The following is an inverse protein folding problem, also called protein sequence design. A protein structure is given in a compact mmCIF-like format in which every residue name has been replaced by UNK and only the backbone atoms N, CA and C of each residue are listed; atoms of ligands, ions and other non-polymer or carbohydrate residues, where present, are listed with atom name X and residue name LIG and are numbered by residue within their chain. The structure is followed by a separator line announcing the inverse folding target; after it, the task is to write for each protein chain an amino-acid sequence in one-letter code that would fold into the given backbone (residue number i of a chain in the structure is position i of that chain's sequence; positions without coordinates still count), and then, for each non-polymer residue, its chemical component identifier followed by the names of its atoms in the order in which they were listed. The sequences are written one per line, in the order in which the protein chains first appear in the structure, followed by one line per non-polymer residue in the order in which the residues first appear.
data_IF_026212698032
#
_entry.id   IF_026212698032
#
_cell.length_a   1.000
_cell.length_b   1.000
_cell.length_c   1.000
_cell.angle_alpha   90.00
_cell.angle_beta   90.00
_cell.angle_gamma   90.00
#
_symmetry.space_group_name_H-M   'P 1'
#
loop_
_entity.id
_entity.type
_entity.pdbx_description
1 polymer ?
#
# COMPACT_ATOMS: atom_id res chain seq x y z
N UNK A 1 29.95 2.96 10.34
CA UNK A 1 29.97 2.02 9.04
C UNK A 1 28.44 2.51 8.96
N UNK A 2 28.07 2.90 7.69
CA UNK A 2 26.00 3.40 7.34
C UNK A 2 25.64 2.09 7.38
N UNK A 3 24.97 1.89 7.65
CA UNK A 3 24.19 0.50 7.64
C UNK A 3 23.24 1.28 6.14
N UNK A 4 23.05 0.30 5.49
CA UNK A 4 21.70 0.71 4.08
C UNK A 4 20.83 -0.69 3.83
N UNK A 5 19.85 0.00 4.50
CA UNK A 5 18.28 -0.77 4.33
C UNK A 5 17.66 -0.25 3.19
N UNK A 6 17.27 -0.96 2.09
CA UNK A 6 16.35 -1.13 1.72
C UNK A 6 14.78 -1.39 1.64
N UNK A 7 13.83 -1.10 1.34
CA UNK A 7 12.87 -1.64 1.52
C UNK A 7 12.08 -1.50 0.62
N UNK A 8 11.85 -3.31 -0.21
CA UNK A 8 11.44 -3.31 -1.08
C UNK A 8 9.73 -2.99 -1.06
N UNK A 9 9.25 -1.95 -1.09
CA UNK A 9 8.34 -1.30 -1.60
C UNK A 9 8.01 -1.16 -2.75
N UNK A 10 9.20 -1.46 -3.80
CA UNK A 10 8.51 -1.10 -4.97
C UNK A 10 6.80 -1.97 -5.54
N UNK A 11 6.28 -0.90 -6.18
CA UNK A 11 5.11 -2.00 -6.53
C UNK A 11 5.32 -3.05 -7.93
N UNK A 12 6.19 -3.89 -6.87
CA UNK A 12 6.77 -5.35 -7.83
C UNK A 12 5.38 -6.09 -8.33
N UNK A 13 5.76 -6.32 -9.98
CA UNK A 13 4.86 -6.87 -10.62
C UNK A 13 4.27 -8.29 -9.99
N UNK A 14 3.01 -8.66 -9.46
CA UNK A 14 2.50 -9.63 -9.29
C UNK A 14 2.50 -10.57 -10.40
N UNK A 15 3.23 -11.90 -10.18
CA UNK A 15 2.94 -12.80 -11.61
C UNK A 15 1.93 -14.16 -11.14
N UNK A 16 2.18 -14.14 -9.79
CA UNK A 16 1.40 -15.23 -8.91
C UNK A 16 1.18 -14.55 -7.48
N UNK A 17 0.00 -15.61 -6.81
CA UNK A 17 0.49 -14.79 -5.37
C UNK A 17 1.37 -14.96 -4.56
N UNK A 18 2.18 -15.94 -5.06
CA UNK A 18 3.83 -15.88 -3.94
C UNK A 18 4.66 -15.10 -5.15
N UNK A 19 5.00 -15.20 -6.46
CA UNK A 19 5.35 -14.87 -6.75
C UNK A 19 5.02 -13.03 -7.42
N UNK A 20 6.67 -12.49 -6.99
CA UNK A 20 6.59 -10.79 -7.42
C UNK A 20 7.72 -11.31 -8.59
N UNK A 21 7.84 -10.12 -9.24
CA UNK A 21 8.72 -10.04 -10.53
C UNK A 21 9.33 -8.47 -10.02
N UNK A 22 10.87 -8.66 -10.28
CA UNK A 22 11.03 -6.97 -10.35
C UNK A 22 11.60 -7.42 -11.91
N UNK A 23 11.16 -6.08 -12.42
CA UNK A 23 11.26 -5.65 -13.79
C UNK A 23 12.60 -4.60 -13.91
N UNK A 24 13.26 -4.55 -15.43
CA UNK A 24 14.19 -4.23 -15.30
C UNK A 24 14.43 -2.49 -14.98
N UNK A 25 13.05 -1.98 -14.87
CA UNK A 25 13.21 -0.69 -14.53
C UNK A 25 13.64 -0.87 -12.80
N UNK A 26 12.81 -1.47 -12.34
CA UNK A 26 13.24 -1.90 -10.87
C UNK A 26 14.68 -2.10 -10.65
N UNK A 27 15.09 -3.26 -11.55
CA UNK A 27 16.43 -3.35 -11.26
C UNK A 27 17.48 -2.42 -11.12
N UNK A 28 17.47 -1.33 -12.14
CA UNK A 28 17.90 -0.45 -13.12
C UNK A 28 18.05 0.60 -11.29
N UNK A 29 16.55 1.09 -11.00
CA UNK A 29 16.27 1.79 -10.05
C UNK A 29 17.16 1.16 -8.56
N UNK A 30 17.16 0.02 -8.25
CA UNK A 30 17.98 -0.39 -7.33
C UNK A 30 19.37 0.07 -7.11
N UNK A 31 20.10 -0.21 -8.55
CA UNK A 31 21.48 -0.30 -8.49
C UNK A 31 21.83 0.71 -8.45
N UNK A 32 21.10 2.05 -9.32
CA UNK A 32 21.55 3.67 -9.55
C UNK A 32 21.30 3.90 -8.11
N UNK A 33 20.45 3.72 -7.24
CA UNK A 33 20.36 4.10 -5.50
C UNK A 33 21.20 3.41 -4.76
N UNK A 34 21.86 2.09 -5.62
CA UNK A 34 23.15 1.21 -4.22
C UNK A 34 24.55 2.13 -5.16
N UNK A 35 24.88 2.18 -6.13
CA UNK A 35 25.58 3.26 -6.66
C UNK A 35 26.10 4.52 -6.46
N UNK A 36 24.71 5.60 -6.38
CA UNK A 36 24.86 6.90 -5.10
C UNK A 36 25.24 6.64 -4.13
N UNK A 37 24.58 5.85 -3.53
CA UNK A 37 24.85 5.41 -2.03
C UNK A 37 26.46 5.37 -1.88
N UNK A 38 27.44 4.00 -2.54
CA UNK A 38 28.91 4.17 -2.34
C UNK A 38 29.42 5.10 -2.83
N UNK A 39 28.86 6.40 -3.18
CA UNK A 39 29.53 7.71 -3.83
C UNK A 39 30.18 7.55 -5.09
N UNK A 40 29.67 6.85 -6.14
CA UNK A 40 30.34 6.77 -7.72
C UNK A 40 30.61 7.96 -8.17
N UNK A 41 31.52 8.45 -9.09
CA UNK A 41 31.18 10.03 -9.85
C UNK A 41 30.29 10.07 -10.44
N UNK A 42 29.81 11.20 -9.81
CA UNK A 42 28.40 12.04 -10.77
C UNK A 42 27.33 11.76 -10.15
N UNK A 43 26.80 11.03 -8.97
CA UNK A 43 26.02 10.44 -8.23
C UNK A 43 25.45 11.37 -6.78
N UNK A 44 24.24 11.31 -6.55
CA UNK A 44 24.30 12.31 -5.20
C UNK A 44 23.44 11.23 -4.59
N UNK A 45 23.40 10.85 -3.49
CA UNK A 45 22.87 10.01 -2.75
C UNK A 45 21.44 10.63 -1.98
N UNK A 46 20.29 10.21 -1.99
CA UNK A 46 19.27 11.14 -0.41
C UNK A 46 18.78 10.00 0.09
N UNK A 47 18.71 9.83 1.15
CA UNK A 47 17.53 8.66 1.57
C UNK A 47 15.97 9.25 1.34
N UNK A 48 15.06 8.04 1.02
CA UNK A 48 13.92 8.09 0.42
C UNK A 48 13.07 7.46 1.67
N UNK A 49 11.39 8.58 1.87
CA UNK A 49 10.99 7.34 2.61
C UNK A 49 10.17 6.29 2.17
N UNK A 50 9.82 5.22 3.02
CA UNK A 50 9.41 4.08 2.20
C UNK A 50 10.39 3.27 1.27
N UNK A 51 11.55 3.30 0.42
CA UNK A 51 12.06 3.30 0.18
C UNK A 51 14.05 2.70 0.31
N UNK A 52 14.53 3.58 0.45
CA UNK A 52 15.75 3.34 0.62
C UNK A 52 16.63 4.83 2.20
N UNK A 53 17.40 4.28 3.27
CA UNK A 53 17.90 5.05 4.32
C UNK A 53 19.54 4.58 4.81
N UNK A 54 20.24 5.25 4.66
CA UNK A 54 21.26 5.47 4.91
C UNK A 54 21.58 5.52 6.79
N UNK A 55 21.50 4.69 7.86
CA UNK A 55 21.51 4.76 9.33
C UNK A 55 22.96 4.44 9.74
N UNK A 56 22.90 5.55 10.89
CA UNK A 56 24.38 5.20 11.51
C UNK A 56 24.30 4.36 12.08
N UNK A 57 25.53 3.45 12.27
CA UNK A 57 25.81 2.41 13.47
C UNK A 57 24.83 2.44 15.09
N UNK A 58 25.26 4.05 15.31
CA UNK A 58 24.50 4.39 16.52
C UNK A 58 22.58 3.83 16.89
N UNK A 59 22.35 4.32 15.33
CA UNK A 59 20.92 4.18 15.17
C UNK A 59 20.63 2.66 15.24
N UNK A 60 21.39 1.58 14.49
CA UNK A 60 21.43 0.26 14.31
C UNK A 60 21.30 -0.56 16.19
N UNK A 61 22.12 -0.01 16.94
CA UNK A 61 22.81 -0.41 18.04
C UNK A 61 21.37 0.05 18.92
N UNK A 62 20.47 0.98 19.12
CA UNK A 62 18.71 1.44 19.59
C UNK A 62 18.51 0.74 18.91
N UNK A 63 18.00 -0.03 17.98
CA UNK A 63 17.54 -1.13 17.49
C UNK A 63 17.89 -2.32 17.95
N UNK A 64 18.64 -2.57 18.81
CA UNK A 64 18.95 -3.90 18.66
C UNK A 64 19.63 -4.81 18.10
N UNK A 65 20.33 -3.71 17.07
CA UNK A 65 20.85 -4.67 15.69
C UNK A 65 19.92 -5.68 14.78
N UNK A 66 18.78 -5.09 15.13
CA UNK A 66 17.65 -6.18 13.74
C UNK A 66 17.18 -4.56 12.67
N UNK A 67 17.95 -5.61 11.98
CA UNK A 67 18.39 -4.88 10.40
C UNK A 67 16.74 -5.17 9.68
N UNK A 68 15.81 -5.01 10.08
CA UNK A 68 14.26 -5.12 9.37
C UNK A 68 14.53 -3.50 8.79
N UNK A 69 13.93 -3.22 7.06
CA UNK A 69 14.06 -2.65 6.55
C UNK A 69 12.63 -1.59 7.07
N UNK A 70 11.80 -1.97 7.78
CA UNK A 70 10.37 -1.54 8.14
C UNK A 70 10.60 -0.49 9.26
N UNK A 71 11.74 -0.74 10.21
CA UNK A 71 12.20 -0.34 11.37
C UNK A 71 13.42 1.23 10.76
N UNK A 72 13.45 1.88 10.14
CA UNK A 72 14.61 2.61 9.47
C UNK A 72 13.96 3.12 8.11
N UNK A 73 13.20 2.78 7.28
CA UNK A 73 12.55 3.62 6.29
C UNK A 73 11.27 4.33 5.99
N UNK A 74 10.77 3.98 7.31
CA UNK A 74 9.45 4.44 7.27
C UNK A 74 8.60 4.37 6.30
N UNK A 75 7.38 4.71 6.25
CA UNK A 75 6.10 4.65 5.23
C UNK A 75 6.31 5.87 4.25
N UNK A 76 6.33 5.64 3.58
CA UNK A 76 6.05 6.78 2.03
C UNK A 76 5.02 7.65 2.79
N UNK A 77 5.55 9.08 2.34
CA UNK A 77 4.51 10.13 2.41
C UNK A 77 3.10 9.94 2.30
N UNK A 78 1.78 9.45 2.52
CA UNK A 78 0.90 9.19 2.08
C UNK A 78 0.31 10.61 1.96
N UNK A 79 -0.36 10.50 0.56
CA UNK A 79 -1.09 11.97 0.10
C UNK A 79 -1.68 12.16 1.57
N UNK A 80 -1.55 13.30 2.27
CA UNK A 80 -2.12 13.71 3.44
C UNK A 80 -3.78 14.05 2.97
N UNK A 81 -4.70 13.18 3.03
CA UNK A 81 -6.19 13.20 2.94
C UNK A 81 -6.05 14.97 3.86
N UNK A 82 -6.23 15.90 2.85
CA UNK A 82 -6.60 17.34 3.60
C UNK A 82 -8.18 17.43 4.17
N UNK A 83 -9.08 16.70 4.17
CA UNK A 83 -9.88 16.33 4.43
C UNK A 83 -9.81 16.11 6.13
N UNK A 84 -9.66 17.15 7.77
CA UNK A 84 -10.80 16.70 8.75
C UNK A 84 -10.94 15.63 8.76
N UNK A 85 -10.53 14.57 9.66
CA UNK A 85 -11.17 13.59 10.30
C UNK A 85 -12.65 12.84 10.30
N UNK A 86 -13.47 13.88 10.79
CA UNK A 86 -14.53 14.31 11.25
C UNK A 86 -15.75 14.26 9.68
N UNK A 87 -15.33 15.52 8.91
CA UNK A 87 -15.47 15.64 7.92
C UNK A 87 -15.54 14.29 7.05
N UNK A 88 -14.29 13.87 6.93
CA UNK A 88 -14.22 12.83 6.10
C UNK A 88 -15.14 11.38 6.16
N UNK A 89 -14.96 11.02 7.91
CA UNK A 89 -16.32 10.12 8.47
C UNK A 89 -17.45 10.70 8.80
N UNK A 90 -17.99 11.74 8.42
CA UNK A 90 -19.10 12.20 8.34
C UNK A 90 -20.05 12.11 6.97
N UNK A 91 -18.66 12.15 5.84
CA UNK A 91 -19.12 11.85 4.03
C UNK A 91 -19.22 10.90 3.90
N UNK A 92 -17.85 10.00 4.44
CA UNK A 92 -17.85 8.52 3.80
C UNK A 92 -19.34 7.41 4.93
N UNK A 93 -19.68 8.20 5.98
CA UNK A 93 -21.03 7.52 6.52
C UNK A 93 -22.16 8.13 5.75
N UNK A 94 -22.25 9.08 5.02
CA UNK A 94 -23.66 9.28 4.18
C UNK A 94 -23.33 8.81 2.91
N UNK A 95 -22.33 8.49 2.38
CA UNK A 95 -22.21 7.93 1.19
C UNK A 95 -22.34 5.94 1.18
N UNK A 96 -21.86 5.84 2.49
CA UNK A 96 -22.27 4.40 2.83
C UNK A 96 -23.87 3.95 2.50
N UNK A 97 -24.07 4.96 3.76
CA UNK A 97 -26.02 4.57 3.84
C UNK A 97 -26.78 4.91 2.60
N UNK A 98 -26.29 5.89 1.93
CA UNK A 98 -26.73 6.06 0.16
C UNK A 98 -26.84 4.86 -0.56
N UNK A 99 -25.43 3.98 -0.56
CA UNK A 99 -25.13 2.89 -1.43
C UNK A 99 -25.82 1.54 -0.44
N UNK A 100 -26.04 1.81 0.52
CA UNK A 100 -26.93 0.65 1.31
C UNK A 100 -28.29 0.70 0.78
N UNK A 101 -29.11 1.74 0.92
CA UNK A 101 -30.05 1.77 0.19
C UNK A 101 -30.86 1.62 -1.44
N UNK A 102 -29.38 2.39 -1.87
CA UNK A 102 -29.29 1.48 -3.34
C UNK A 102 -29.46 0.20 -3.36
N UNK A 103 -28.54 -0.68 -2.78
CA UNK A 103 -28.70 -2.04 -2.77
C UNK A 103 -29.71 -2.65 -2.58
N UNK A 104 -30.42 -2.16 -1.39
CA UNK A 104 -31.83 -2.76 -0.64
C UNK A 104 -32.74 -2.41 -1.65
N UNK A 105 -32.97 -1.18 -2.30
CA UNK A 105 -33.69 -1.03 -4.22
C UNK A 105 -33.06 -1.98 -4.59
N UNK A 106 -31.93 -2.24 -5.20
CA UNK A 106 -31.75 -3.09 -6.20
C UNK A 106 -32.34 -4.95 -6.13
N UNK A 107 -32.22 -5.04 -5.05
CA UNK A 107 -32.65 -5.90 -4.47
C UNK A 107 -34.00 -6.63 -4.28
N UNK A 108 -34.80 -5.52 -3.74
CA UNK A 108 -35.96 -6.12 -4.57
C UNK A 108 -36.91 -5.55 -5.65
N UNK A 109 -36.02 -5.01 -6.34
CA UNK A 109 -36.29 -5.27 -8.56
C UNK A 109 -36.18 -6.41 -8.25
N UNK A 110 -34.76 -7.05 -8.20
CA UNK A 110 -34.38 -8.73 -8.24
C UNK A 110 -35.42 -9.40 -7.58
N UNK A 111 -36.01 -9.26 -6.46
CA UNK A 111 -36.89 -10.16 -5.79
C UNK A 111 -38.30 -10.40 -6.95
N UNK A 112 -38.52 -8.65 -7.40
CA UNK A 112 -39.84 -8.69 -7.89
C UNK A 112 -39.34 -9.45 -9.76
N UNK A 113 -38.72 -9.09 -10.38
CA UNK A 113 -38.12 -10.00 -11.69
C UNK A 113 -38.07 -11.38 -11.33
N UNK A 114 -37.09 -12.35 -10.40
CA UNK A 114 -37.81 -14.00 -10.27
C UNK A 114 -38.93 -14.14 -9.94
N UNK A 115 -39.98 -13.25 -8.85
CA UNK A 115 -40.97 -13.58 -9.18
C UNK A 115 -41.93 -13.72 -10.00
N UNK A 116 -41.29 -12.85 -11.12
CA UNK A 116 -42.12 -12.74 -12.13
C UNK A 116 -42.03 -13.73 -13.59
N UNK A 117 -40.83 -14.80 -13.03
CA UNK A 117 -40.40 -16.17 -13.96
C UNK A 117 -40.73 -17.10 -13.19
N UNK A 118 -41.30 -17.38 -11.89
CA UNK A 118 -41.30 -18.22 -10.78
C UNK A 118 -40.75 -18.73 -10.51
N UNK A 119 -39.41 -17.98 -9.92
CA UNK A 119 -38.23 -18.31 -9.22
C UNK A 119 -38.46 -17.60 -7.74
N UNK A 120 -37.94 -18.82 -6.83
CA UNK A 120 -37.91 -18.26 -5.34
C UNK A 120 -36.49 -18.19 -5.05
N UNK A 121 -36.11 -16.97 -4.68
CA UNK A 121 -34.38 -17.38 -4.67
C UNK A 121 -34.79 -17.08 -2.69
N UNK A 122 -33.81 -18.20 -2.22
CA UNK A 122 -33.37 -18.54 -0.38
C UNK A 122 -32.67 -18.04 -0.10
N UNK A 123 -32.15 -16.95 0.64
CA UNK A 123 -30.82 -16.43 0.64
C UNK A 123 -30.47 -17.52 2.17
N UNK A 124 -29.43 -18.29 2.28
CA UNK A 124 -29.06 -19.20 2.69
C UNK A 124 -28.06 -18.42 3.72
N UNK A 125 -28.80 -18.40 5.19
CA UNK A 125 -27.81 -17.63 6.36
C UNK A 125 -26.80 -18.68 6.71
N UNK A 126 -25.58 -18.32 6.36
CA UNK A 126 -24.53 -18.70 6.92
C UNK A 126 -24.96 -18.91 8.55
#
# INVERSE_FOLDING_TARGET
MCFFTFNFYIPLQPVDRRRRELTDEDVKKISETYHAWRGEKGLKYEDAPGFCKSAKSDTVEKHDFILTPGRYVGTPEEEEDSEEFEEKMKRLTSELSRQMNEGARMDMHIKNNLARIDFQYRMKKC
#
